data_IF_759612909820
#
_entry.id   IF_759612909820
#
_cell.length_a   1.000
_cell.length_b   1.000
_cell.length_c   1.000
_cell.angle_alpha   90.00
_cell.angle_beta   90.00
_cell.angle_gamma   90.00
#
_symmetry.space_group_name_H-M   'P 1'
#
loop_
_entity.id
_entity.type
_entity.pdbx_description
1 polymer ?
#
# COMPACT_ATOMS: atom_id res chain seq x y z
N UNK A 1 -10.18 -22.06 3.79
CA UNK A 1 -10.28 -20.70 4.30
C UNK A 1 -9.30 -19.80 4.44
N UNK A 2 -9.33 -18.38 3.56
CA UNK A 2 -7.98 -18.03 3.88
C UNK A 2 -7.98 -17.33 5.16
N UNK A 3 -6.48 -17.82 5.74
CA UNK A 3 -6.21 -17.27 7.25
C UNK A 3 -5.62 -15.78 7.43
N UNK A 4 -6.53 -15.10 7.51
CA UNK A 4 -6.45 -13.46 7.73
C UNK A 4 -5.71 -13.32 8.69
N UNK A 5 -4.38 -12.17 8.90
CA UNK A 5 -4.12 -11.43 10.15
C UNK A 5 -5.07 -10.75 10.57
N UNK A 6 -5.23 -10.83 11.39
CA UNK A 6 -5.75 -9.29 12.15
C UNK A 6 -5.68 -8.71 13.77
N UNK A 7 -6.16 -7.64 14.38
CA UNK A 7 -5.99 -7.33 15.34
C UNK A 7 -6.40 -8.44 16.45
N UNK A 8 -7.49 -9.19 16.14
CA UNK A 8 -8.16 -10.28 17.26
C UNK A 8 -6.53 -11.48 17.52
N UNK A 9 -6.37 -11.88 16.22
CA UNK A 9 -5.35 -12.84 16.45
C UNK A 9 -3.74 -12.44 16.28
N UNK A 10 -3.71 -11.43 16.22
CA UNK A 10 -2.14 -10.97 15.74
C UNK A 10 -1.45 -11.82 17.09
N UNK A 11 -1.90 -11.25 18.56
CA UNK A 11 -1.40 -11.61 19.63
C UNK A 11 -0.72 -12.88 19.91
N UNK A 12 -1.85 -13.66 20.03
CA UNK A 12 -1.66 -15.54 19.58
C UNK A 12 -0.84 -15.79 18.39
N UNK A 13 -0.79 -15.08 17.20
CA UNK A 13 0.30 -15.51 16.67
C UNK A 13 1.88 -15.03 17.05
N UNK A 14 1.79 -13.99 17.53
CA UNK A 14 2.93 -13.63 17.74
C UNK A 14 3.80 -14.69 19.35
N UNK A 15 2.68 -15.46 20.27
CA UNK A 15 2.85 -16.02 20.94
C UNK A 15 3.21 -17.24 20.32
N UNK A 16 2.51 -17.92 19.50
CA UNK A 16 2.49 -19.13 18.53
C UNK A 16 4.51 -18.93 18.41
N UNK A 17 4.90 -17.93 17.55
CA UNK A 17 6.12 -17.78 17.11
C UNK A 17 6.82 -17.90 18.14
N UNK A 18 6.83 -17.08 19.29
CA UNK A 18 7.90 -16.55 20.61
C UNK A 18 7.97 -18.14 21.15
N UNK A 19 7.11 -18.62 21.03
CA UNK A 19 7.19 -20.45 21.86
C UNK A 19 8.07 -21.55 20.53
N UNK A 20 8.28 -21.00 19.79
CA UNK A 20 8.88 -21.58 18.51
C UNK A 20 10.53 -21.10 18.84
N UNK A 21 10.69 -19.68 18.77
CA UNK A 21 11.81 -18.76 19.03
C UNK A 21 12.28 -17.99 19.87
N UNK A 22 13.72 -18.56 20.69
CA UNK A 22 13.95 -17.75 21.80
C UNK A 22 14.17 -16.50 21.72
N UNK A 23 14.87 -16.10 20.67
CA UNK A 23 15.16 -14.84 20.17
C UNK A 23 13.68 -14.23 20.12
N UNK A 24 12.95 -14.24 19.49
CA UNK A 24 11.57 -13.36 18.98
C UNK A 24 11.14 -13.94 20.91
N UNK A 25 11.46 -14.47 21.79
CA UNK A 25 10.57 -14.61 22.83
C UNK A 25 11.31 -13.88 23.43
N UNK A 26 12.52 -13.32 23.61
CA UNK A 26 13.04 -12.26 24.08
C UNK A 26 12.74 -10.61 23.92
N UNK A 27 12.52 -10.91 22.45
CA UNK A 27 12.56 -9.30 22.15
C UNK A 27 10.89 -8.97 22.66
N UNK A 28 9.91 -9.92 22.57
CA UNK A 28 8.69 -9.52 23.12
C UNK A 28 8.87 -9.30 24.95
N UNK A 29 9.65 -10.11 25.86
CA UNK A 29 9.44 -10.01 26.79
C UNK A 29 10.49 -8.48 27.20
N UNK A 30 11.20 -8.07 26.43
CA UNK A 30 11.70 -6.80 26.45
C UNK A 30 11.13 -5.77 26.40
N UNK A 31 10.45 -5.62 24.78
CA UNK A 31 10.01 -4.61 24.34
C UNK A 31 8.42 -4.43 24.48
N UNK A 32 8.06 -5.74 24.63
CA UNK A 32 6.64 -5.78 24.37
C UNK A 32 6.08 -6.49 23.14
N UNK A 33 4.86 -6.83 22.79
CA UNK A 33 4.46 -6.75 21.51
C UNK A 33 4.69 -5.43 20.65
N UNK A 34 5.08 -5.78 19.23
CA UNK A 34 5.22 -4.85 17.86
C UNK A 34 3.68 -4.11 18.25
N UNK A 35 3.67 -3.10 17.49
CA UNK A 35 2.40 -2.76 16.79
C UNK A 35 1.70 -3.29 15.82
N UNK A 36 0.42 -3.38 15.22
CA UNK A 36 0.24 -3.92 14.18
C UNK A 36 -0.28 -2.83 13.37
N UNK A 37 1.07 -3.25 12.49
CA UNK A 37 1.07 -1.97 11.20
C UNK A 37 0.03 -2.35 9.89
N UNK A 38 -1.01 -1.79 9.84
CA UNK A 38 -2.24 -2.15 8.75
C UNK A 38 -2.73 -0.97 8.31
N UNK A 39 -2.76 -0.82 7.05
CA UNK A 39 -3.22 0.27 6.22
C UNK A 39 -4.59 -0.69 5.12
N UNK A 40 -5.84 0.12 5.07
CA UNK A 40 -6.74 -0.42 4.75
C UNK A 40 -6.01 -0.45 2.88
N UNK A 41 -6.49 -1.46 2.09
CA UNK A 41 -6.84 -2.11 0.85
C UNK A 41 -7.45 -1.03 -0.29
N UNK A 42 -7.09 0.30 -0.47
CA UNK A 42 -7.88 1.11 -1.09
C UNK A 42 -6.77 2.05 -2.13
N UNK A 43 -7.69 2.28 -3.27
CA UNK A 43 -6.72 3.37 -4.19
C UNK A 43 -5.99 4.07 -4.05
N UNK A 44 -5.80 4.52 -2.57
CA UNK A 44 -5.22 6.05 -2.11
C UNK A 44 -4.39 5.44 -1.21
N UNK A 45 -4.42 4.17 -0.47
CA UNK A 45 -3.16 3.36 0.10
C UNK A 45 -2.15 3.39 -0.80
N UNK A 46 -2.47 2.63 -2.15
CA UNK A 46 -1.60 2.16 -3.34
C UNK A 46 -1.45 3.29 -3.61
N UNK A 47 -1.53 4.66 -4.16
CA UNK A 47 -0.78 5.51 -4.12
C UNK A 47 -0.19 6.48 -3.62
N UNK A 48 -0.16 5.95 -2.05
CA UNK A 48 0.77 6.92 -1.17
C UNK A 48 2.09 5.62 -1.45
N UNK A 49 1.60 4.11 -1.27
CA UNK A 49 2.79 3.87 -1.21
C UNK A 49 3.92 3.89 -2.39
N UNK A 50 3.10 4.45 -3.73
CA UNK A 50 3.94 4.43 -5.11
C UNK A 50 4.83 5.73 -4.56
N UNK A 51 4.38 6.84 -3.76
CA UNK A 51 4.65 7.77 -3.55
C UNK A 51 5.82 7.72 -2.20
N UNK A 52 5.90 6.48 -1.70
CA UNK A 52 6.89 6.55 0.28
C UNK A 52 7.60 6.03 -0.99
N UNK A 53 8.00 5.49 -2.29
CA UNK A 53 9.28 4.65 -2.87
C UNK A 53 9.87 5.66 -3.24
N UNK A 54 11.53 5.48 -2.63
CA UNK A 54 13.04 6.16 -2.83
C UNK A 54 12.86 7.37 -2.05
N UNK A 55 11.76 7.60 -1.24
CA UNK A 55 11.64 9.35 -0.35
C UNK A 55 11.37 8.97 0.90
N UNK A 56 11.74 9.73 1.73
CA UNK A 56 11.36 9.87 3.36
C UNK A 56 9.96 9.46 3.13
N UNK A 57 9.53 9.40 4.41
CA UNK A 57 7.50 9.08 4.47
C UNK A 57 7.38 10.59 4.59
N UNK A 58 7.83 11.16 5.45
CA UNK A 58 7.44 12.95 5.84
C UNK A 58 7.11 13.33 4.16
N UNK A 59 7.89 13.13 2.71
CA UNK A 59 7.96 13.69 1.81
C UNK A 59 7.05 13.30 1.48
N UNK A 60 6.96 11.84 1.24
CA UNK A 60 5.91 11.23 0.60
C UNK A 60 4.14 11.48 1.28
N UNK A 61 4.18 11.70 2.37
CA UNK A 61 3.06 11.87 2.74
C UNK A 61 2.79 13.68 2.84
N UNK A 62 3.66 14.35 2.83
CA UNK A 62 3.50 15.77 2.04
C UNK A 62 3.42 15.44 0.72
N UNK A 63 3.55 15.27 -0.16
CA UNK A 63 2.96 14.90 -1.55
C UNK A 63 1.54 14.47 -1.83
N UNK A 64 1.21 13.35 -1.01
CA UNK A 64 0.26 12.82 -0.56
C UNK A 64 -0.94 13.86 -0.18
N UNK A 65 -0.81 14.94 0.96
CA UNK A 65 -1.28 15.83 1.57
C UNK A 65 -1.76 16.47 0.01
N UNK A 66 -0.84 17.68 -0.04
CA UNK A 66 -1.01 18.51 -1.68
C UNK A 66 -2.20 17.54 -2.56
N UNK A 67 -1.73 16.49 -2.57
CA UNK A 67 -2.55 15.94 -3.78
C UNK A 67 -4.35 15.87 -3.57
N UNK A 68 -4.19 15.66 -1.87
CA UNK A 68 -5.93 15.92 -0.93
C UNK A 68 -6.16 17.13 -1.19
N UNK A 69 -5.52 17.78 -0.92
CA UNK A 69 -5.98 19.18 -0.94
C UNK A 69 -6.25 19.96 -2.52
N UNK A 70 -6.12 19.13 -3.17
CA UNK A 70 -5.76 19.23 -4.74
C UNK A 70 -7.02 18.93 -5.10
N UNK A 71 -7.54 17.89 -4.80
CA UNK A 71 -8.45 16.99 -5.51
C UNK A 71 -9.73 17.17 -4.72
N UNK A 72 -9.59 16.96 -3.45
CA UNK A 72 -10.66 16.63 -2.36
C UNK A 72 -10.42 14.88 -1.74
N UNK A 73 -10.60 13.80 -2.89
CA UNK A 73 -10.92 12.67 -2.40
C UNK A 73 -9.95 11.92 -3.79
N UNK A 74 -9.02 11.45 -3.20
CA UNK A 74 -7.98 10.55 -4.21
C UNK A 74 -8.79 9.52 -4.87
N UNK A 75 -9.33 9.35 -5.87
CA UNK A 75 -9.83 8.68 -6.93
C UNK A 75 -9.45 8.43 -8.40
N UNK A 76 -9.33 7.15 -8.59
CA UNK A 76 -8.63 7.18 -10.17
C UNK A 76 -9.35 8.03 -11.00
N UNK A 77 -10.23 8.63 -11.04
CA UNK A 77 -10.73 9.59 -12.30
C UNK A 77 -10.33 10.56 -11.76
N UNK A 78 -9.93 10.78 -10.38
CA UNK A 78 -9.25 12.62 -10.04
C UNK A 78 -8.20 12.30 -10.56
N UNK A 79 -6.93 11.55 -10.69
CA UNK A 79 -5.88 11.01 -10.82
C UNK A 79 -5.57 11.54 -12.58
N UNK A 80 -6.84 10.52 -12.91
CA UNK A 80 -6.37 10.92 -14.64
C UNK A 80 -7.10 12.55 -15.22
N UNK A 81 -7.78 13.17 -14.93
CA UNK A 81 -8.36 14.43 -14.88
C UNK A 81 -7.04 15.39 -14.24
N UNK A 82 -6.92 15.49 -13.66
CA UNK A 82 -5.56 15.77 -13.68
C UNK A 82 -3.94 16.14 -14.76
N UNK A 83 -3.67 17.62 -15.29
CA UNK A 83 -2.29 17.25 -16.03
C UNK A 83 -1.34 17.16 -15.39
N UNK A 84 -0.61 16.48 -16.12
CA UNK A 84 0.94 15.87 -15.08
C UNK A 84 1.36 17.38 -14.50
N UNK A 85 1.27 18.79 -15.23
CA UNK A 85 1.81 19.69 -14.32
C UNK A 85 1.15 20.21 -13.02
N UNK A 86 -0.08 19.61 -12.76
CA UNK A 86 -0.98 19.64 -11.80
C UNK A 86 -0.35 18.58 -11.03
N UNK A 87 0.04 17.19 -11.69
CA UNK A 87 0.84 16.33 -10.61
C UNK A 87 2.55 16.96 -10.17
N UNK A 88 3.22 17.38 -10.80
CA UNK A 88 4.33 17.85 -10.37
C UNK A 88 4.13 18.63 -9.37
N UNK A 89 3.20 20.05 -9.45
CA UNK A 89 2.82 21.09 -8.52
C UNK A 89 2.71 20.24 -6.94
N UNK A 90 1.84 18.95 -7.45
CA UNK A 90 1.84 17.83 -5.78
C UNK A 90 3.34 17.44 -5.27
N UNK A 91 3.93 17.71 -6.07
CA UNK A 91 5.50 17.17 -5.95
C UNK A 91 5.58 15.90 -6.11
N UNK A 92 4.80 15.55 -7.34
CA UNK A 92 4.87 13.74 -7.93
C UNK A 92 6.28 13.92 -9.22
N UNK A 93 7.24 12.84 -8.78
CA UNK A 93 7.98 12.86 -9.97
C UNK A 93 7.64 12.27 -11.47
N UNK A 94 8.24 12.17 -12.33
CA UNK A 94 7.83 11.73 -13.68
C UNK A 94 7.06 10.22 -13.51
N UNK A 95 7.83 9.22 -12.72
CA UNK A 95 7.78 8.11 -13.05
C UNK A 95 6.48 8.12 -11.78
N UNK A 96 6.79 8.56 -10.92
CA UNK A 96 5.53 8.47 -9.88
C UNK A 96 3.71 8.52 -10.31
N UNK A 97 4.00 9.97 -11.75
CA UNK A 97 2.85 10.36 -12.46
C UNK A 97 2.95 8.78 -13.37
N UNK A 98 3.39 8.49 -13.85
CA UNK A 98 3.07 7.22 -14.98
C UNK A 98 2.79 6.23 -13.99
N UNK A 99 3.42 6.00 -13.02
CA UNK A 99 2.69 4.46 -11.89
C UNK A 99 1.15 4.79 -11.45
N UNK A 100 1.10 5.67 -11.14
CA UNK A 100 -0.33 6.15 -10.40
C UNK A 100 -1.18 6.18 -12.00
N UNK A 101 -0.66 6.85 -12.29
CA UNK A 101 -1.95 6.61 -13.83
C UNK A 101 -1.98 5.55 -14.53
N UNK A 102 -1.20 4.47 -14.40
CA UNK A 102 -1.38 3.18 -14.87
C UNK A 102 -2.13 2.05 -13.47
N UNK A 103 -2.15 2.63 -12.51
CA UNK A 103 -2.89 1.99 -11.70
C UNK A 103 -4.45 2.37 -11.36
N UNK A 104 -4.20 3.56 -11.89
CA UNK A 104 -5.85 4.25 -11.96
C UNK A 104 -6.84 3.63 -13.31
N UNK A 105 -5.59 3.59 -14.51
CA UNK A 105 -6.54 3.11 -15.72
C UNK A 105 -6.95 1.56 -15.28
N UNK A 106 -5.80 0.64 -14.33
CA UNK A 106 -6.70 -0.67 -14.41
C UNK A 106 -7.55 -0.63 -13.48
N UNK A 107 -7.61 -0.10 -12.47
CA UNK A 107 -8.66 -0.47 -11.57
C UNK A 107 -10.31 0.72 -12.74
N UNK A 108 -10.01 1.40 -13.28
CA UNK A 108 -11.13 1.66 -14.27
C UNK A 108 -11.71 1.01 -14.75
N UNK A 109 -10.62 -0.15 -15.86
CA UNK A 109 -10.64 -0.91 -16.53
C UNK A 109 -11.37 -2.50 -16.07
N UNK A 110 -11.35 -2.22 -14.57
CA UNK A 110 -11.63 -3.09 -13.85
C UNK A 110 -10.81 -4.42 -14.15
N UNK A 111 -9.34 -4.39 -14.65
CA UNK A 111 -8.55 -5.06 -14.89
C UNK A 111 -7.78 -5.32 -13.34
N UNK A 112 -7.75 -4.37 -12.22
CA UNK A 112 -7.73 -4.73 -10.67
C UNK A 112 -8.69 -4.66 -10.10
N UNK A 113 -9.67 -5.07 -8.81
CA UNK A 113 -10.29 -4.88 -8.26
C UNK A 113 -9.89 -5.32 -6.44
N UNK A 114 -9.30 -3.99 -6.06
CA UNK A 114 -9.30 -4.05 -4.97
C UNK A 114 -10.62 -4.57 -3.56
N UNK A 115 -11.43 -4.53 -4.26
CA UNK A 115 -12.52 -5.26 -3.74
C UNK A 115 -12.82 -7.13 -3.43
N UNK A 116 -12.09 -7.60 -4.49
CA UNK A 116 -11.82 -9.00 -4.70
C UNK A 116 -10.72 -9.49 -4.11
N UNK A 117 -9.57 -8.47 -3.95
CA UNK A 117 -8.46 -8.99 -3.17
C UNK A 117 -8.84 -9.27 -2.08
N UNK A 118 -9.64 -8.48 -1.11
CA UNK A 118 -10.07 -9.42 0.09
C UNK A 118 -10.12 -10.74 0.56
N UNK A 119 -10.96 -11.16 -0.74
CA UNK A 119 -11.13 -12.67 -1.35
C UNK A 119 -10.06 -13.71 -2.02
N UNK A 120 -9.56 -12.81 -2.14
CA UNK A 120 -8.06 -13.78 -3.47
C UNK A 120 -6.79 -14.36 -2.62
N UNK A 121 -6.24 -14.89 -2.61
CA UNK A 121 -4.71 -15.32 -2.59
C UNK A 121 -3.71 -14.36 -2.47
N UNK A 122 -2.73 -14.75 -1.78
CA UNK A 122 -1.77 -13.42 -2.04
C UNK A 122 -0.47 -13.57 -3.30
N UNK A 123 -0.57 -14.87 -3.85
CA UNK A 123 0.05 -14.84 -4.77
C UNK A 123 -0.62 -14.59 -5.60
N UNK A 124 -2.17 -14.44 -5.99
CA UNK A 124 -3.07 -14.08 -7.17
C UNK A 124 -2.63 -12.26 -7.10
N UNK A 125 -3.28 -12.01 -5.98
CA UNK A 125 -2.96 -10.41 -5.70
C UNK A 125 -1.57 -10.00 -6.25
N UNK A 126 -0.41 -10.63 -5.82
CA UNK A 126 0.83 -10.65 -6.26
C UNK A 126 1.34 -10.28 -7.87
N UNK A 127 0.88 -11.72 -8.67
CA UNK A 127 0.52 -11.42 -9.74
C UNK A 127 -0.45 -10.29 -10.37
N UNK A 128 -1.59 -9.93 -10.17
CA UNK A 128 -1.89 -8.95 -10.58
C UNK A 128 -0.74 -7.63 -10.30
N UNK A 129 -0.96 -6.92 -9.07
CA UNK A 129 -0.29 -6.40 -9.18
C UNK A 129 1.18 -5.60 -9.58
N UNK A 130 1.93 -7.53 -9.90
CA UNK A 130 3.45 -6.96 -10.18
C UNK A 130 3.56 -6.67 -11.80
N UNK A 131 1.87 -7.08 -12.27
CA UNK A 131 2.04 -6.75 -13.80
C UNK A 131 1.88 -5.22 -13.97
N UNK A 132 1.76 -4.12 -13.24
CA UNK A 132 1.79 -2.75 -13.02
C UNK A 132 3.20 -2.30 -13.18
N UNK A 133 3.42 -1.33 -13.91
CA UNK A 133 4.57 -0.98 -14.16
C UNK A 133 4.92 -0.06 -13.02
N UNK A 134 6.17 0.11 -12.00
CA UNK A 134 5.67 0.79 -11.11
C UNK A 134 5.94 0.24 -9.76
N UNK A 135 4.86 -1.24 -10.20
CA UNK A 135 5.06 -1.80 -8.82
C UNK A 135 5.71 -3.17 -9.33
N UNK A 136 6.52 -3.47 -7.98
CA UNK A 136 7.19 -4.98 -8.29
C UNK A 136 7.25 -5.59 -6.93
N UNK A 137 7.89 -6.41 -6.77
CA UNK A 137 7.65 -7.83 -5.95
C UNK A 137 7.91 -6.86 -4.23
N UNK A 138 9.15 -5.83 -4.36
CA UNK A 138 9.23 -5.27 -3.02
C UNK A 138 8.22 -4.17 -2.43
N UNK A 139 7.08 -4.05 -3.64
CA UNK A 139 6.09 -2.97 -3.34
C UNK A 139 4.82 -3.48 -2.89
N UNK A 140 4.64 -5.12 -3.46
CA UNK A 140 3.33 -5.70 -3.24
C UNK A 140 4.01 -6.40 -1.77
N UNK A 141 4.71 -6.91 -1.25
CA UNK A 141 5.19 -7.74 0.08
C UNK A 141 5.20 -6.39 0.93
#
# INVERSE_FOLDING_TARGET
MIRRFSKENFISICDQLAKKDKDLRAIIREHGYPPMWTRPGTFQTLVLTILEQQVSLASAYAAFKRLKERVGRVTPEAILALSDEDLRVCYFSRQKIEYTRILARAILAKEISLKKFQYSLDDEIRIQLTRLKGIGDWTVD
#
